data_IF_003845065207
#
_entry.id   IF_003845065207
#
_cell.length_a   1.000
_cell.length_b   1.000
_cell.length_c   1.000
_cell.angle_alpha   90.00
_cell.angle_beta   90.00
_cell.angle_gamma   90.00
#
_symmetry.space_group_name_H-M   'P 1'
#
loop_
_entity.id
_entity.type
_entity.pdbx_description
1 polymer ?
#
# COMPACT_ATOMS: atom_id res chain seq x y z
N UNK A 1 -10.85 -19.79 5.04
CA UNK A 1 -9.94 -18.91 4.02
C UNK A 1 -9.59 -19.00 2.75
N UNK A 2 -10.52 -18.21 2.18
CA UNK A 2 -10.33 -18.48 0.47
C UNK A 2 -9.00 -17.05 -0.02
N UNK A 3 -7.93 -17.87 -0.36
CA UNK A 3 -6.34 -17.48 -1.02
C UNK A 3 -7.00 -17.42 -2.21
N UNK A 4 -6.92 -16.41 -2.73
CA UNK A 4 -7.28 -16.40 -4.42
C UNK A 4 -5.61 -16.11 -4.76
N UNK A 5 -5.11 -17.16 -5.51
CA UNK A 5 -3.73 -16.83 -6.34
C UNK A 5 -4.28 -16.30 -7.53
N UNK A 6 -3.74 -15.26 -8.26
CA UNK A 6 -3.67 -15.23 -9.69
C UNK A 6 -2.30 -14.85 -10.10
N UNK A 7 -1.38 -15.78 -10.79
CA UNK A 7 -0.46 -15.57 -11.80
C UNK A 7 -0.63 -15.51 -12.98
N UNK A 8 -0.40 -14.04 -13.46
CA UNK A 8 -0.75 -13.79 -14.51
C UNK A 8 1.04 -13.45 -15.58
N UNK A 9 0.65 -14.20 -16.45
CA UNK A 9 1.79 -14.35 -17.51
C UNK A 9 1.50 -12.69 -18.33
N UNK A 10 2.02 -12.05 -18.18
CA UNK A 10 1.82 -10.84 -19.11
C UNK A 10 3.78 -10.79 -20.03
N UNK A 11 3.79 -10.85 -20.92
CA UNK A 11 5.31 -10.91 -21.76
C UNK A 11 6.05 -11.53 -20.99
N UNK A 12 6.04 -12.64 -20.83
CA UNK A 12 7.38 -13.41 -20.11
C UNK A 12 7.25 -13.34 -18.97
N UNK A 13 6.69 -12.60 -17.91
CA UNK A 13 7.35 -12.05 -16.71
C UNK A 13 5.92 -13.19 -15.86
N UNK A 14 6.30 -13.49 -14.71
CA UNK A 14 5.41 -14.27 -13.78
C UNK A 14 4.99 -12.85 -12.61
N UNK A 15 3.54 -12.57 -12.39
CA UNK A 15 3.72 -11.64 -10.97
C UNK A 15 2.70 -12.44 -10.21
N UNK A 16 2.72 -12.20 -8.77
CA UNK A 16 2.05 -12.78 -8.15
C UNK A 16 0.75 -11.47 -7.66
N UNK A 17 -0.97 -11.88 -7.53
CA UNK A 17 -1.27 -10.58 -6.26
C UNK A 17 -2.17 -11.95 -5.53
N UNK A 18 -1.88 -11.21 -4.37
CA UNK A 18 -2.91 -12.20 -3.42
C UNK A 18 -3.28 -10.98 -2.73
N UNK A 19 -5.10 -10.99 -2.38
CA UNK A 19 -5.40 -10.42 -1.75
C UNK A 19 -5.74 -10.78 -0.06
N UNK A 20 -5.80 -9.65 0.83
CA UNK A 20 -5.08 -9.36 2.26
C UNK A 20 -6.21 -8.65 2.97
N UNK A 21 -6.82 -7.88 2.46
CA UNK A 21 -7.62 -7.01 3.08
C UNK A 21 -8.71 -6.27 2.38
N UNK A 22 -9.54 -5.49 2.35
CA UNK A 22 -10.94 -4.69 2.01
C UNK A 22 -10.61 -4.30 0.65
N UNK A 23 -9.48 -3.26 0.61
CA UNK A 23 -8.92 -2.49 -1.02
C UNK A 23 -7.47 -3.31 -0.85
N UNK A 24 -6.91 -3.91 0.07
CA UNK A 24 -5.71 -4.31 0.19
C UNK A 24 -5.21 -5.54 -0.48
N UNK A 25 -4.07 -5.17 -1.25
CA UNK A 25 -2.97 -6.37 -2.09
C UNK A 25 -1.83 -5.70 -1.80
N UNK A 26 -1.52 -7.35 -1.70
CA UNK A 26 -0.44 -7.65 -2.23
C UNK A 26 0.27 -8.13 -3.11
N UNK A 27 1.28 -7.17 -4.04
CA UNK A 27 1.56 -7.61 -5.20
C UNK A 27 3.30 -7.69 -5.47
N UNK A 28 3.24 -8.82 -6.20
CA UNK A 28 4.78 -9.12 -6.69
C UNK A 28 5.32 -9.08 -7.96
N UNK A 29 6.22 -8.32 -8.60
CA UNK A 29 6.00 -8.03 -10.13
C UNK A 29 7.49 -7.83 -10.35
N UNK A 30 8.19 -8.66 -11.04
CA UNK A 30 9.68 -8.39 -11.70
C UNK A 30 10.81 -8.64 -10.58
N UNK A 31 10.53 -9.15 -9.68
CA UNK A 31 11.17 -9.22 -8.45
C UNK A 31 10.83 -7.96 -7.10
N UNK A 32 10.05 -7.41 -7.48
CA UNK A 32 9.81 -6.11 -6.53
C UNK A 32 8.05 -6.37 -5.81
N UNK A 33 8.15 -6.70 -4.56
CA UNK A 33 6.89 -6.62 -3.78
C UNK A 33 6.13 -5.13 -3.41
N UNK A 34 5.29 -5.07 -4.01
CA UNK A 34 4.50 -3.49 -3.83
C UNK A 34 3.26 -4.11 -2.38
N UNK A 35 2.86 -2.96 -1.86
CA UNK A 35 1.36 -3.05 -0.74
C UNK A 35 0.69 -1.84 -1.50
N UNK A 36 -0.86 -2.40 -1.73
CA UNK A 36 -1.77 -1.68 -2.66
C UNK A 36 -2.64 -1.12 -1.39
N UNK A 37 -3.09 -0.55 -0.74
CA UNK A 37 -4.51 -0.14 0.48
C UNK A 37 -4.14 -0.80 1.75
N UNK A 38 -3.15 -1.50 1.95
CA UNK A 38 -3.09 -2.66 2.80
C UNK A 38 -2.40 -2.37 4.32
N UNK A 39 -2.20 -1.20 4.53
CA UNK A 39 -1.53 -0.76 5.40
C UNK A 39 -2.66 -0.05 6.46
N UNK A 40 -3.73 -1.54 6.75
CA UNK A 40 -4.57 -0.39 7.49
C UNK A 40 -5.06 -1.52 8.62
N UNK A 41 -5.01 -1.00 10.17
CA UNK A 41 -5.52 -1.78 10.76
C UNK A 41 -7.55 -1.72 10.76
N UNK A 42 -7.94 -2.43 12.28
CA UNK A 42 -9.27 -2.53 12.59
C UNK A 42 -9.85 -0.53 11.93
N UNK A 43 -11.28 -0.75 11.68
CA UNK A 43 -11.86 0.16 11.09
C UNK A 43 -13.45 0.64 11.40
N UNK A 44 -14.26 -0.76 11.30
CA UNK A 44 -15.42 -0.92 11.49
C UNK A 44 -15.67 -2.46 10.67
N UNK A 45 -16.44 -2.94 11.62
CA UNK A 45 -16.59 -4.24 11.47
C UNK A 45 -16.68 -5.07 9.91
N UNK A 46 -17.77 -3.97 9.08
CA UNK A 46 -18.51 -4.25 8.29
C UNK A 46 -17.19 -4.61 6.92
N UNK A 47 -16.05 -3.94 7.55
CA UNK A 47 -14.59 -3.75 6.18
C UNK A 47 -13.70 -4.86 6.82
N UNK A 48 -12.75 -5.81 5.63
CA UNK A 48 -11.69 -6.79 6.49
C UNK A 48 -10.68 -5.75 6.11
N UNK A 49 -10.01 -6.10 7.34
CA UNK A 49 -8.34 -5.08 7.60
C UNK A 49 -7.23 -6.43 7.56
N UNK A 50 -5.99 -5.85 7.50
CA UNK A 50 -4.39 -7.06 7.50
C UNK A 50 -4.74 -7.14 8.59
N UNK A 51 -5.05 -8.78 9.12
CA UNK A 51 -4.21 -9.62 10.16
C UNK A 51 -2.48 -9.05 10.92
N UNK A 52 -2.74 -8.94 12.14
CA UNK A 52 -1.64 -8.89 13.14
C UNK A 52 -0.88 -9.51 12.68
N UNK A 53 -0.92 -11.14 12.37
CA UNK A 53 -0.14 -12.22 11.78
C UNK A 53 0.35 -11.48 10.44
N UNK A 54 -0.60 -11.60 9.39
CA UNK A 54 -0.32 -10.79 8.29
C UNK A 54 1.00 -9.36 8.25
N UNK A 55 0.54 -8.83 9.25
CA UNK A 55 2.09 -7.78 9.31
C UNK A 55 2.91 -8.11 9.65
N UNK A 56 2.96 -8.77 10.64
CA UNK A 56 4.25 -9.45 11.46
C UNK A 56 5.07 -10.89 10.45
N UNK A 57 4.39 -11.16 9.72
CA UNK A 57 4.73 -12.00 8.55
C UNK A 57 5.64 -11.29 7.18
N UNK A 58 5.12 -9.57 7.31
CA UNK A 58 5.37 -9.37 6.12
C UNK A 58 6.66 -8.49 6.84
N UNK A 59 6.92 -7.79 7.86
CA UNK A 59 8.01 -7.23 8.31
C UNK A 59 9.39 -7.90 9.16
N UNK A 60 8.68 -9.44 9.05
CA UNK A 60 10.13 -10.55 9.42
C UNK A 60 10.35 -10.74 8.09
N UNK A 61 9.89 -11.01 7.19
CA UNK A 61 10.16 -12.10 5.85
C UNK A 61 10.12 -11.51 4.56
N UNK A 62 9.96 -10.24 4.18
CA UNK A 62 9.71 -9.94 2.94
C UNK A 62 10.33 -8.66 2.78
N UNK A 63 10.72 -8.00 1.78
CA UNK A 63 11.09 -6.53 1.67
C UNK A 63 10.00 -5.97 0.51
N UNK A 64 9.38 -5.20 1.18
CA UNK A 64 8.58 -4.10 0.47
C UNK A 64 9.34 -3.30 -0.61
N UNK A 65 9.36 -3.11 -1.55
CA UNK A 65 9.62 -1.71 -2.29
C UNK A 65 9.34 -0.54 -2.47
N UNK A 66 7.90 -0.46 -2.31
CA UNK A 66 6.58 0.23 -2.36
C UNK A 66 5.50 0.16 -1.60
N UNK A 67 4.88 1.02 -1.00
CA UNK A 67 3.20 1.03 -0.34
C UNK A 67 2.58 2.00 -0.94
N UNK A 68 2.02 2.08 -1.88
CA UNK A 68 0.64 2.84 -2.57
C UNK A 68 -0.60 2.92 -1.18
N UNK A 69 -0.98 3.99 -1.28
CA UNK A 69 -2.29 4.39 -0.29
C UNK A 69 -2.92 5.14 -1.46
N UNK A 70 -4.42 4.80 -1.93
CA UNK A 70 -5.28 5.63 -2.56
C UNK A 70 -6.35 6.90 -1.86
N UNK A 71 -5.98 6.70 -0.76
CA UNK A 71 -6.89 7.87 0.05
C UNK A 71 -6.48 7.73 1.49
N UNK A 72 -6.99 8.77 2.23
CA UNK A 72 -6.68 8.88 3.74
C UNK A 72 -7.81 8.34 4.24
N UNK A 73 -8.12 7.09 4.47
CA UNK A 73 -9.47 6.80 4.78
C UNK A 73 -9.40 5.61 6.01
N UNK A 74 -9.93 5.21 6.72
CA UNK A 74 -9.46 4.14 7.45
C UNK A 74 -9.12 2.42 7.38
N UNK A 75 -10.23 2.07 6.14
CA UNK A 75 -10.68 1.16 5.47
C UNK A 75 -9.29 1.07 4.18
N UNK A 76 -8.23 1.50 4.43
CA UNK A 76 -7.21 2.10 3.35
C UNK A 76 -5.96 2.37 3.83
N UNK A 77 -6.11 3.28 5.06
CA UNK A 77 -4.83 4.00 6.01
C UNK A 77 -4.75 3.89 6.87
N UNK A 78 -3.35 3.13 7.44
CA UNK A 78 -3.40 3.89 9.16
C UNK A 78 -2.10 4.55 9.30
N UNK A 79 -1.89 5.42 9.63
CA UNK A 79 -1.14 6.24 10.27
C UNK A 79 0.24 5.13 10.77
N UNK A 80 -0.13 4.28 12.24
CA UNK A 80 1.02 3.98 12.60
C UNK A 80 1.54 2.35 11.95
N UNK A 81 0.82 2.04 10.79
CA UNK A 81 1.08 0.85 10.43
C UNK A 81 2.14 1.63 8.70
N UNK A 82 1.43 2.44 8.34
CA UNK A 82 2.23 3.58 7.36
C UNK A 82 4.00 4.04 7.83
N UNK A 83 4.04 4.35 9.34
CA UNK A 83 5.41 4.30 9.74
C UNK A 83 5.98 3.29 10.25
N UNK A 84 5.19 2.04 10.89
CA UNK A 84 6.20 1.03 10.34
C UNK A 84 6.85 0.04 9.72
N UNK A 85 5.93 0.24 8.22
CA UNK A 85 6.59 -0.01 6.87
C UNK A 85 7.75 0.74 6.71
N UNK A 86 8.07 1.91 7.18
CA UNK A 86 8.63 2.79 7.29
C UNK A 86 10.64 2.86 7.70
N UNK A 87 9.90 2.53 8.76
CA UNK A 87 11.26 2.11 9.98
C UNK A 87 11.56 0.72 9.80
N UNK A 88 10.26 -0.71 8.55
CA UNK A 88 11.34 -1.94 8.84
C UNK A 88 12.17 -1.75 7.39
N UNK A 89 11.44 -1.14 6.47
CA UNK A 89 11.43 -1.19 4.87
C UNK A 89 12.81 0.46 5.25
N UNK A 90 13.97 0.35 4.99
CA UNK A 90 14.82 1.51 5.18
C UNK A 90 14.47 1.98 3.34
N UNK A 91 14.95 1.34 2.30
CA UNK A 91 14.87 1.39 0.76
C UNK A 91 13.34 1.78 0.57
N UNK A 92 12.50 1.26 1.59
CA UNK A 92 10.84 0.84 1.26
C UNK A 92 9.96 2.86 1.32
N UNK A 93 9.31 2.54 -0.59
CA UNK A 93 8.40 4.20 -0.33
C UNK A 93 7.14 4.03 -0.14
N UNK A 94 7.04 5.41 0.63
CA UNK A 94 5.34 5.01 0.72
C UNK A 94 4.97 6.56 -0.69
N UNK A 95 4.44 6.03 -1.01
CA UNK A 95 2.77 6.75 -2.25
C UNK A 95 1.77 6.72 -1.83
N UNK A 96 1.57 7.81 -1.82
CA UNK A 96 -0.34 8.32 -1.60
C UNK A 96 -0.63 10.10 -1.74
N UNK A 97 -1.58 10.35 -1.47
CA UNK A 97 -2.24 11.87 -1.57
C UNK A 97 -1.79 12.81 -0.49
N UNK A 98 -1.94 13.73 -1.18
CA UNK A 98 -1.68 15.01 0.53
C UNK A 98 -2.05 14.63 1.43
N UNK A 99 -3.23 14.11 1.72
CA UNK A 99 -3.74 13.72 2.67
C UNK A 99 -2.88 12.81 3.79
N UNK A 100 -2.36 11.79 3.25
CA UNK A 100 -1.19 11.28 3.58
C UNK A 100 0.04 12.01 3.84
N UNK A 101 -0.07 13.23 3.36
CA UNK A 101 1.14 13.81 4.42
C UNK A 101 1.14 14.86 4.94
N UNK A 102 -0.23 15.32 4.77
CA UNK A 102 -0.91 16.15 6.33
C UNK A 102 -0.88 15.25 7.76
N UNK A 103 -1.30 14.45 7.20
CA UNK A 103 -1.27 12.99 8.42
C UNK A 103 -0.04 13.00 9.40
N UNK A 104 1.20 12.42 8.13
CA UNK A 104 2.45 12.27 8.98
C UNK A 104 3.20 13.48 9.03
N UNK A 105 2.86 14.45 8.52
CA UNK A 105 3.77 16.09 8.64
C UNK A 105 3.16 16.81 9.67
N UNK A 106 1.66 17.00 9.89
CA UNK A 106 1.15 17.55 11.58
C UNK A 106 2.43 17.41 12.32
N UNK A 107 2.91 15.93 12.65
CA UNK A 107 3.00 15.34 13.59
C UNK A 107 4.61 15.12 13.93
N UNK A 108 5.44 15.93 12.65
CA UNK A 108 6.88 15.53 12.91
C UNK A 108 7.60 14.20 12.44
N UNK A 109 6.84 13.71 12.02
CA UNK A 109 7.71 12.08 12.29
C UNK A 109 8.00 12.28 10.26
N UNK A 110 7.78 12.80 9.36
CA UNK A 110 8.80 12.51 8.09
C UNK A 110 9.57 13.46 8.25
N UNK A 111 10.14 14.19 8.68
CA UNK A 111 11.29 14.99 8.71
C UNK A 111 12.42 14.73 8.14
N UNK A 112 12.49 13.04 9.15
CA UNK A 112 13.51 12.49 8.71
C UNK A 112 13.23 11.33 7.37
N UNK A 113 12.53 11.47 7.12
CA UNK A 113 11.71 10.11 6.11
C UNK A 113 11.50 10.85 5.03
N UNK A 114 11.63 11.99 4.67
CA UNK A 114 11.46 13.22 3.90
C UNK A 114 11.70 12.96 2.10
N UNK A 115 12.58 11.61 1.85
CA UNK A 115 12.96 11.35 0.45
C UNK A 115 12.13 10.05 0.16
N UNK A 116 11.56 9.33 0.34
CA UNK A 116 10.25 7.90 1.02
C UNK A 116 9.53 7.97 1.01
N UNK A 117 8.77 9.38 0.69
CA UNK A 117 7.23 9.26 1.31
C UNK A 117 7.35 10.20 -0.49
N UNK A 118 5.92 10.01 -1.12
CA UNK A 118 5.80 10.52 -2.16
C UNK A 118 4.03 10.64 -2.94
N UNK A 119 3.79 12.07 -3.39
CA UNK A 119 2.88 12.45 -3.74
C UNK A 119 2.30 12.26 -5.34
N UNK A 120 1.45 11.13 -4.85
CA UNK A 120 0.21 10.94 -6.45
C UNK A 120 -0.43 12.15 -5.91
N UNK A 121 -0.29 13.13 -6.65
CA UNK A 121 -1.40 14.13 -7.40
C UNK A 121 -2.07 13.19 -7.89
N UNK A 122 -3.57 13.72 -8.11
CA UNK A 122 -4.73 13.30 -9.29
C UNK A 122 -3.79 13.15 -10.44
N UNK A 123 -3.89 12.28 -11.41
CA UNK A 123 -3.58 12.48 -12.56
C UNK A 123 -4.77 13.69 -13.29
N UNK A 124 -4.56 14.90 -14.07
CA UNK A 124 -5.58 15.40 -14.51
C UNK A 124 -5.87 14.85 -15.16
N UNK A 125 -7.82 14.99 -15.08
CA UNK A 125 -9.04 13.72 -15.14
C UNK A 125 -8.61 13.18 -16.50
N UNK A 126 -8.21 11.59 -16.25
CA UNK A 126 -8.55 10.69 -17.30
C UNK A 126 -9.69 11.51 -18.25
N UNK A 127 -9.35 12.48 -19.27
CA UNK A 127 -10.41 12.57 -20.64
C UNK A 127 -10.95 11.05 -21.08
N UNK A 128 -11.92 11.04 -20.54
CA UNK A 128 -13.52 9.73 -21.17
C UNK A 128 -13.20 9.88 -22.90
N UNK A 129 -12.42 9.66 -23.03
CA UNK A 129 -13.03 8.88 -24.71
C UNK A 129 -13.23 7.57 -25.02
N UNK A 130 -14.42 6.91 -24.21
CA UNK A 130 -14.99 5.78 -24.89
C UNK A 130 -16.07 6.52 -26.02
N UNK A 131 -15.77 6.28 -27.16
CA UNK A 131 -16.56 6.09 -28.01
C UNK A 131 -16.92 4.64 -28.37
N UNK A 132 -18.48 4.72 -28.28
CA UNK A 132 -18.67 3.66 -28.42
C UNK A 132 -19.13 3.54 -30.60
#
# INVERSE_FOLDING_TARGET
MWLLWATTNAHGQTGSLEYVANMGVRLELRGHSFLLDALHDFYKEAYRFTSAETVEGWFTNDNFSVALISHAHGDHYDERLSMEFLRNFQEGHLCGPSQLYDSLYLKGQVLSLKRRVHLISKASQPTTVWQL
#
